data_IF_223313178434
#
_entry.id   IF_223313178434
#
_cell.length_a   1.000
_cell.length_b   1.000
_cell.length_c   1.000
_cell.angle_alpha   90.00
_cell.angle_beta   90.00
_cell.angle_gamma   90.00
#
_symmetry.space_group_name_H-M   'P 1'
#
loop_
_entity.id
_entity.type
_entity.pdbx_description
1 polymer ?
#
# COMPACT_ATOMS: atom_id res chain seq x y z
N UNK A 1 61.72 -19.83 -3.09
CA UNK A 1 61.07 -18.72 -2.94
C UNK A 1 60.67 -18.07 -4.37
N UNK A 2 59.41 -17.91 -4.73
CA UNK A 2 57.80 -18.10 -4.63
C UNK A 2 57.25 -19.08 -5.70
N UNK A 3 56.10 -19.91 -4.84
CA UNK A 3 54.91 -20.27 -5.89
C UNK A 3 54.22 -19.68 -6.58
N UNK A 4 53.73 -20.30 -7.68
CA UNK A 4 52.83 -20.09 -8.94
C UNK A 4 51.41 -21.20 -8.39
N UNK A 5 50.58 -20.16 -8.34
CA UNK A 5 49.04 -20.35 -8.15
C UNK A 5 48.23 -18.87 -7.97
N UNK A 6 47.88 -18.53 -9.11
CA UNK A 6 46.60 -17.45 -9.28
C UNK A 6 44.94 -18.21 -9.83
N UNK A 7 44.80 -18.52 -9.26
CA UNK A 7 43.61 -19.26 -9.58
C UNK A 7 42.42 -18.35 -9.48
N UNK A 8 42.29 -18.13 -10.00
CA UNK A 8 40.65 -17.00 -10.15
C UNK A 8 39.48 -17.17 -11.10
N UNK A 9 38.81 -18.36 -10.69
CA UNK A 9 37.82 -18.53 -11.19
C UNK A 9 36.64 -17.47 -12.27
N UNK A 10 36.67 -17.34 -13.25
CA UNK A 10 35.54 -16.63 -13.81
C UNK A 10 34.12 -16.78 -13.10
N UNK A 11 33.46 -15.66 -12.43
CA UNK A 11 32.26 -16.04 -12.29
C UNK A 11 30.88 -15.97 -13.12
N UNK A 12 30.54 -16.83 -13.18
CA UNK A 12 29.41 -16.74 -14.79
C UNK A 12 28.19 -15.94 -13.96
N UNK A 13 28.42 -14.19 -14.44
CA UNK A 13 27.14 -13.52 -14.18
C UNK A 13 25.53 -14.39 -14.80
N UNK A 14 25.25 -15.18 -13.81
CA UNK A 14 23.87 -15.59 -14.39
C UNK A 14 22.78 -13.98 -14.23
N UNK A 15 22.54 -13.66 -15.38
CA UNK A 15 21.24 -12.68 -15.68
C UNK A 15 20.02 -13.61 -15.41
N UNK A 16 18.93 -13.77 -14.15
CA UNK A 16 18.40 -14.33 -13.95
C UNK A 16 17.21 -13.22 -14.34
N UNK A 17 16.90 -12.83 -15.99
CA UNK A 17 15.72 -12.24 -15.86
C UNK A 17 14.62 -12.90 -15.84
N UNK A 18 14.38 -12.98 -14.69
CA UNK A 18 13.01 -13.44 -13.92
C UNK A 18 12.15 -12.62 -14.01
N UNK A 19 10.89 -12.21 -14.63
CA UNK A 19 9.94 -11.74 -14.24
C UNK A 19 9.04 -12.50 -13.72
N UNK A 20 9.57 -12.09 -12.04
CA UNK A 20 8.44 -12.43 -11.39
C UNK A 20 7.17 -11.88 -11.47
N UNK A 21 6.84 -12.42 -11.77
CA UNK A 21 5.11 -11.97 -11.37
C UNK A 21 4.98 -12.07 -10.04
N UNK A 22 4.77 -10.66 -9.26
CA UNK A 22 4.67 -10.28 -7.92
C UNK A 22 3.59 -10.95 -7.62
N UNK A 23 2.88 -12.25 -6.91
CA UNK A 23 1.59 -12.55 -5.97
C UNK A 23 1.18 -11.32 -5.52
N UNK A 24 0.28 -10.93 -5.67
CA UNK A 24 -0.87 -9.95 -4.96
C UNK A 24 -0.55 -10.48 -3.41
N UNK A 25 0.02 -9.38 -2.52
CA UNK A 25 0.35 -9.33 -0.90
C UNK A 25 -0.90 -9.01 -0.61
N UNK A 26 -0.84 -9.73 1.02
CA UNK A 26 -1.73 -9.17 1.85
C UNK A 26 -1.19 -8.08 2.73
N UNK A 27 -1.67 -6.94 3.44
CA UNK A 27 -0.56 -6.53 4.43
C UNK A 27 -1.64 -5.97 5.26
N UNK A 28 -1.82 -6.94 6.87
CA UNK A 28 -2.28 -6.82 7.91
C UNK A 28 -1.73 -5.67 8.19
N UNK A 29 -2.82 -4.81 8.80
CA UNK A 29 -2.64 -3.56 9.86
C UNK A 29 -1.65 -3.28 11.07
N UNK A 30 -0.83 -2.69 11.30
CA UNK A 30 0.02 -2.52 12.57
C UNK A 30 0.46 -1.50 13.27
N UNK A 31 -0.46 -1.70 14.40
CA UNK A 31 -0.21 -1.05 15.65
C UNK A 31 0.57 -0.68 16.60
N UNK A 32 1.02 1.11 16.82
CA UNK A 32 0.36 2.09 16.53
C UNK A 32 0.75 2.89 15.04
N UNK A 33 -0.21 3.16 14.49
CA UNK A 33 0.08 3.53 13.13
C UNK A 33 -0.70 5.25 12.77
N UNK A 34 -1.37 5.43 14.09
CA UNK A 34 -1.77 6.81 14.23
C UNK A 34 -1.18 8.18 13.76
N UNK A 35 -0.34 8.49 13.11
CA UNK A 35 0.69 9.10 12.52
C UNK A 35 1.63 8.76 11.03
N UNK A 36 2.01 9.76 10.60
CA UNK A 36 2.89 9.80 9.71
C UNK A 36 4.23 8.82 9.85
N UNK A 37 4.85 9.67 11.24
CA UNK A 37 6.05 9.01 11.87
C UNK A 37 6.10 7.32 12.00
N UNK A 38 4.55 6.81 12.16
CA UNK A 38 4.42 5.81 12.70
C UNK A 38 3.89 4.79 11.93
N UNK A 39 3.70 5.33 10.26
CA UNK A 39 2.89 4.83 9.44
C UNK A 39 3.46 3.55 8.71
N UNK A 40 2.46 2.51 8.70
CA UNK A 40 3.08 1.12 8.46
C UNK A 40 3.43 0.77 7.21
N UNK A 41 4.24 0.08 6.93
CA UNK A 41 5.05 -0.51 6.09
C UNK A 41 3.95 -0.81 4.73
N UNK A 42 3.38 -0.53 3.47
CA UNK A 42 2.68 -1.00 2.23
C UNK A 42 3.93 -1.36 1.46
N UNK A 43 3.66 -2.00 0.53
CA UNK A 43 4.23 -1.91 -1.28
C UNK A 43 3.07 -2.06 -1.87
N UNK A 44 2.87 -0.86 -2.56
CA UNK A 44 2.14 -0.70 -3.88
C UNK A 44 2.04 -1.40 -4.92
N UNK A 45 1.43 -2.65 -5.47
CA UNK A 45 1.70 -3.47 -6.66
C UNK A 45 0.30 -4.09 -7.20
N UNK A 46 0.15 -4.04 -8.44
CA UNK A 46 -1.10 -4.59 -8.88
C UNK A 46 -1.55 -5.96 -7.94
N UNK A 47 -2.79 -5.93 -7.45
CA UNK A 47 -3.38 -7.11 -6.75
C UNK A 47 -2.96 -7.15 -5.38
N UNK A 48 -1.92 -6.33 -4.48
CA UNK A 48 -1.98 -5.70 -3.24
C UNK A 48 -3.13 -5.31 -2.57
N UNK A 49 -2.83 -5.74 -1.30
CA UNK A 49 -4.62 -5.32 -0.43
C UNK A 49 -3.46 -4.75 0.77
N UNK A 50 -4.24 -3.84 1.73
CA UNK A 50 -4.08 -3.64 2.76
C UNK A 50 -5.22 -4.10 3.88
N UNK A 51 -5.17 -4.71 5.01
CA UNK A 51 -6.84 -4.97 5.62
C UNK A 51 -6.62 -4.33 7.41
N UNK A 52 -7.37 -3.72 7.11
CA UNK A 52 -7.21 -2.82 8.88
C UNK A 52 -8.36 -2.57 9.12
N UNK A 53 -8.88 -2.09 10.79
CA UNK A 53 -9.76 -1.86 11.73
C UNK A 53 -9.58 -0.56 12.21
N UNK A 54 -10.36 0.22 11.50
CA UNK A 54 -10.60 1.71 12.75
C UNK A 54 -11.26 1.59 14.04
N UNK A 55 -11.26 2.19 15.56
CA UNK A 55 -11.35 1.83 16.60
C UNK A 55 -11.88 3.04 17.27
N UNK A 56 -12.84 2.80 18.73
CA UNK A 56 -12.44 4.13 19.34
C UNK A 56 -11.81 4.76 19.64
N UNK A 57 -10.67 3.93 19.93
CA UNK A 57 -9.28 4.11 19.90
C UNK A 57 -8.11 4.49 19.36
N UNK A 58 -8.50 3.88 18.08
CA UNK A 58 -7.83 4.12 16.64
C UNK A 58 -8.53 4.85 16.03
N UNK A 59 -8.18 6.53 15.59
CA UNK A 59 -9.29 7.33 14.96
C UNK A 59 -8.53 7.09 13.44
N UNK A 60 -7.35 6.42 13.27
CA UNK A 60 -7.12 6.52 11.59
C UNK A 60 -5.59 6.26 11.64
N UNK A 61 -5.49 5.13 10.44
CA UNK A 61 -4.70 4.55 10.31
C UNK A 61 -3.31 4.96 9.01
N UNK A 62 -2.54 5.25 9.51
CA UNK A 62 -1.27 5.59 7.81
C UNK A 62 -0.43 4.43 7.77
N UNK A 63 -0.17 4.22 6.03
CA UNK A 63 0.67 3.40 5.79
C UNK A 63 1.18 4.36 4.76
N UNK A 64 2.48 3.83 4.73
CA UNK A 64 3.64 4.56 3.50
C UNK A 64 3.96 3.26 2.65
N UNK A 65 4.43 3.84 1.40
CA UNK A 65 5.19 3.18 0.24
C UNK A 65 5.99 4.55 -0.53
N UNK A 66 6.80 3.31 -0.73
CA UNK A 66 7.73 4.41 -1.66
C UNK A 66 7.84 3.49 -3.38
N UNK A 67 7.42 4.49 -4.53
CA UNK A 67 6.71 4.08 -5.78
C UNK A 67 8.02 3.59 -6.51
N UNK A 68 7.92 1.94 -6.80
CA UNK A 68 8.66 1.33 -7.60
C UNK A 68 8.73 1.87 -9.04
N UNK A 69 7.74 1.90 -9.73
CA UNK A 69 7.33 2.48 -11.16
C UNK A 69 6.42 3.65 -11.38
N UNK A 70 6.82 4.73 -12.56
CA UNK A 70 5.86 5.63 -12.91
C UNK A 70 4.65 4.91 -13.46
N UNK A 71 3.22 4.50 -12.72
CA UNK A 71 2.35 4.41 -13.68
C UNK A 71 0.91 4.81 -12.79
N UNK A 72 -0.12 4.88 -13.26
CA UNK A 72 -1.43 5.36 -13.04
C UNK A 72 -2.12 3.81 -12.02
N UNK A 73 -2.47 4.30 -10.63
CA UNK A 73 -2.59 2.95 -9.83
C UNK A 73 -4.00 3.61 -9.31
N UNK A 74 -5.03 2.85 -9.29
CA UNK A 74 -5.72 2.77 -8.63
C UNK A 74 -6.02 2.20 -7.29
N UNK A 75 -6.17 3.05 -5.95
CA UNK A 75 -6.33 2.38 -4.58
C UNK A 75 -8.01 2.65 -4.21
N UNK A 76 -8.71 1.20 -3.72
CA UNK A 76 -10.27 1.17 -3.60
C UNK A 76 -10.19 0.73 -2.46
N UNK A 77 -10.95 1.67 -1.44
CA UNK A 77 -11.20 0.81 -0.41
C UNK A 77 -12.61 0.25 -0.16
N UNK A 78 -12.74 -0.41 0.38
CA UNK A 78 -13.79 -1.26 0.52
C UNK A 78 -14.01 -1.36 2.37
N UNK A 79 -15.31 -1.26 2.40
CA UNK A 79 -16.00 -1.28 3.72
C UNK A 79 -17.52 -1.07 4.21
N UNK A 80 -18.30 -1.43 5.75
CA UNK A 80 -19.39 -1.91 5.69
C UNK A 80 -19.95 -0.30 5.56
N UNK A 81 -21.11 0.13 4.42
CA UNK A 81 -21.83 1.78 4.98
C UNK A 81 -22.83 1.68 5.42
N UNK A 82 -23.16 0.64 6.69
CA UNK A 82 -24.32 0.27 7.21
C UNK A 82 -24.53 1.60 8.35
N UNK A 83 -25.97 1.79 8.70
CA UNK A 83 -26.14 2.72 9.35
C UNK A 83 -25.69 4.77 8.74
N UNK A 84 -25.04 4.44 7.60
CA UNK A 84 -24.80 5.62 7.02
C UNK A 84 -23.29 6.02 7.14
N UNK A 85 -22.38 4.89 8.06
CA UNK A 85 -20.79 4.96 8.31
C UNK A 85 -20.34 5.72 6.64
N UNK A 86 -19.41 6.31 6.79
CA UNK A 86 -18.04 6.94 5.87
C UNK A 86 -16.65 6.59 5.99
N UNK A 87 -15.91 6.16 5.58
CA UNK A 87 -14.46 5.93 5.42
C UNK A 87 -13.83 6.70 4.68
N UNK A 88 -12.89 7.36 4.82
CA UNK A 88 -12.39 8.03 3.66
C UNK A 88 -10.75 7.62 3.39
N UNK A 89 -10.58 7.51 1.96
CA UNK A 89 -9.23 6.82 2.04
C UNK A 89 -8.83 7.99 1.46
N UNK A 90 -7.26 8.61 2.02
CA UNK A 90 -6.67 9.66 1.07
C UNK A 90 -4.90 9.28 0.74
N UNK A 91 -4.86 9.01 -0.52
CA UNK A 91 -3.45 8.81 -0.84
C UNK A 91 -2.92 10.31 -1.46
N UNK A 92 -1.86 10.48 -0.97
CA UNK A 92 -1.15 11.66 -1.49
C UNK A 92 -2.31 12.88 -1.12
N UNK A 93 -2.64 13.81 -2.19
CA UNK A 93 -3.60 14.71 -2.18
C UNK A 93 -5.09 14.65 -2.53
N UNK A 94 -5.19 13.28 -3.12
CA UNK A 94 -6.41 12.33 -3.67
C UNK A 94 -7.45 11.81 -2.20
N UNK A 95 -8.30 12.29 -2.13
CA UNK A 95 -9.25 11.78 -1.53
C UNK A 95 -10.36 10.99 -2.19
N UNK A 96 -11.36 9.68 -1.28
CA UNK A 96 -12.60 9.66 -1.55
C UNK A 96 -13.40 10.49 -0.96
N UNK A 97 -14.92 9.93 -1.65
CA UNK A 97 -16.02 10.90 -1.80
C UNK A 97 -17.38 9.79 -1.17
N UNK A 98 -18.19 10.10 -0.33
CA UNK A 98 -19.55 9.37 -0.09
C UNK A 98 -20.13 8.85 -1.13
N UNK A 99 -19.70 8.55 -2.37
CA UNK A 99 -20.33 8.42 -3.68
C UNK A 99 -19.28 7.20 -4.68
N UNK A 100 -17.88 7.67 -4.14
CA UNK A 100 -16.46 7.25 -4.85
C UNK A 100 -15.70 6.65 -4.13
N UNK A 101 -15.58 5.19 -3.77
CA UNK A 101 -14.63 4.66 -3.12
C UNK A 101 -13.37 4.10 -3.57
N UNK A 102 -12.98 4.89 -4.58
CA UNK A 102 -11.81 5.27 -4.61
C UNK A 102 -10.80 6.43 -5.00
N UNK A 103 -9.37 6.28 -5.65
CA UNK A 103 -8.76 7.38 -5.97
C UNK A 103 -7.77 6.86 -7.13
N UNK A 104 -7.67 7.32 -7.95
CA UNK A 104 -6.49 7.17 -8.97
C UNK A 104 -5.24 8.24 -9.02
N UNK A 105 -4.46 7.76 -8.94
CA UNK A 105 -3.53 8.50 -8.41
C UNK A 105 -1.91 8.22 -9.73
N UNK A 106 -1.16 9.14 -10.33
CA UNK A 106 -0.04 9.09 -10.90
C UNK A 106 1.35 9.13 -10.12
N UNK A 107 1.43 7.53 -10.17
CA UNK A 107 2.51 7.72 -9.82
C UNK A 107 3.66 8.04 -9.97
N UNK A 108 5.18 8.39 -9.50
CA UNK A 108 6.30 8.71 -9.69
C UNK A 108 7.64 7.88 -9.27
N UNK A 109 7.80 6.58 -9.79
CA UNK A 109 8.97 6.34 -9.56
C UNK A 109 10.16 6.57 -8.26
N UNK A 110 10.71 6.21 -7.45
CA UNK A 110 10.82 7.06 -6.35
C UNK A 110 10.87 7.56 -5.09
N UNK A 111 9.38 8.29 -5.68
CA UNK A 111 8.81 8.79 -4.59
C UNK A 111 7.94 8.40 -3.59
N UNK A 112 8.01 8.90 -2.48
CA UNK A 112 7.26 8.13 -1.20
C UNK A 112 6.11 8.57 -0.90
N UNK A 113 4.74 7.95 -0.90
CA UNK A 113 3.80 8.29 -0.91
C UNK A 113 2.60 8.22 0.25
N UNK A 114 1.64 8.65 0.98
CA UNK A 114 1.24 8.09 2.53
C UNK A 114 -0.56 7.94 2.19
N UNK A 115 -0.38 6.78 2.28
CA UNK A 115 -1.98 6.34 2.47
C UNK A 115 -2.53 7.01 4.09
N UNK A 116 -3.64 7.35 4.22
CA UNK A 116 -4.43 7.46 5.16
C UNK A 116 -6.02 6.93 5.42
N UNK A 117 -6.54 6.26 6.08
CA UNK A 117 -7.82 5.84 6.75
C UNK A 117 -8.29 6.60 7.53
N UNK A 118 -9.15 7.43 7.42
CA UNK A 118 -9.80 8.28 8.75
C UNK A 118 -11.44 7.92 8.54
N UNK A 119 -12.61 8.06 9.84
CA UNK A 119 -13.68 8.08 9.52
C UNK A 119 -14.27 9.31 9.37
N UNK A 120 -14.74 9.85 8.40
CA UNK A 120 -15.29 11.05 7.76
C UNK A 120 -17.28 10.77 8.36
N UNK A 121 -17.59 10.03 9.12
CA UNK A 121 -18.98 9.69 9.23
C UNK A 121 -18.88 8.36 9.83
N UNK A 122 -19.13 8.54 11.66
CA UNK A 122 -18.94 7.21 11.96
C UNK A 122 -20.14 6.80 12.87
N UNK A 123 -20.34 5.74 13.05
CA UNK A 123 -21.13 4.91 13.27
C UNK A 123 -20.56 3.73 14.40
N UNK A 124 -20.59 4.09 15.39
CA UNK A 124 -20.28 2.90 16.85
C UNK A 124 -20.46 1.63 17.15
N UNK A 125 -22.12 1.88 16.40
CA UNK A 125 -22.91 0.19 16.68
C UNK A 125 -22.47 -0.67 15.19
N UNK A 126 -21.69 0.17 14.15
CA UNK A 126 -21.01 -0.71 13.11
C UNK A 126 -20.00 -1.20 12.97
N UNK A 127 -19.32 -2.10 12.53
CA UNK A 127 -18.19 -2.60 12.10
C UNK A 127 -16.81 -1.14 11.58
N UNK A 128 -15.96 -1.13 11.74
CA UNK A 128 -15.22 -0.14 11.24
C UNK A 128 -13.98 -0.81 10.54
N UNK A 129 -13.46 -2.18 10.09
CA UNK A 129 -12.74 -2.92 9.42
C UNK A 129 -12.86 -2.75 7.57
N UNK A 130 -12.07 -2.46 7.30
CA UNK A 130 -12.45 -2.47 5.51
C UNK A 130 -10.58 -2.75 5.24
N UNK A 131 -10.91 -3.00 3.77
CA UNK A 131 -9.99 -3.45 2.64
C UNK A 131 -9.72 -2.39 1.79
N UNK A 132 -8.11 -1.85 1.72
CA UNK A 132 -7.76 -1.41 0.49
C UNK A 132 -7.35 -2.24 -0.42
N UNK A 133 -7.77 -2.27 -1.88
CA UNK A 133 -7.18 -2.46 -3.16
C UNK A 133 -6.10 -1.87 -3.73
N UNK A 134 -5.26 -2.41 -4.39
CA UNK A 134 -4.79 -1.48 -5.42
C UNK A 134 -4.43 -1.91 -6.77
N UNK A 135 -4.75 -1.24 -7.63
CA UNK A 135 -4.68 -1.97 -9.16
C UNK A 135 -3.61 -1.16 -9.91
N UNK A 136 -2.96 -1.46 -10.73
CA UNK A 136 -2.35 -1.09 -12.29
C UNK A 136 -3.36 -0.63 -12.80
N UNK A 137 -3.34 0.40 -13.09
CA UNK A 137 -4.67 0.72 -14.74
C UNK A 137 -3.42 1.00 -15.50
N UNK A 138 -3.84 0.18 -17.00
CA UNK A 138 -3.56 -0.10 -17.97
C UNK A 138 -3.88 0.72 -18.89
N UNK A 139 -2.90 1.69 -19.69
CA UNK A 139 -3.67 3.19 -20.44
C UNK A 139 -4.07 2.23 -21.76
#
# INVERSE_FOLDING_TARGET
>A
MKKFTATSILALTLLLGVSSSAFAATYSDVEPNNTVATASHFAAADGNQITGDLNGSDPQDYYTFTAQKTQKMRFQISYSKAGGQFLRLKVGTSVTSETIDYVDVNLVAGTTYTIRIDPFVTNTSVGSSYNVYTYALTN
#
